data_IF_093630710614
#
_entry.id   IF_093630710614
#
_cell.length_a   1.000
_cell.length_b   1.000
_cell.length_c   1.000
_cell.angle_alpha   90.00
_cell.angle_beta   90.00
_cell.angle_gamma   90.00
#
_symmetry.space_group_name_H-M   'P 1'
#
loop_
_entity.id
_entity.type
_entity.pdbx_description
1 polymer ?
#
# COMPACT_ATOMS: atom_id res chain seq x y z
N UNK A 1 -5.65 31.25 -13.03
CA UNK A 1 -4.42 31.33 -12.17
C UNK A 1 -3.76 31.01 -13.42
N UNK A 2 -2.46 31.33 -13.46
CA UNK A 2 -1.01 30.91 -14.86
C UNK A 2 -0.75 29.83 -14.00
N UNK A 3 0.21 29.15 -14.91
CA UNK A 3 1.39 28.00 -14.47
C UNK A 3 2.16 28.82 -13.89
N UNK A 4 3.13 29.44 -14.09
CA UNK A 4 3.95 30.58 -13.48
C UNK A 4 3.46 30.89 -12.06
N UNK A 5 2.38 31.55 -11.86
CA UNK A 5 2.29 32.12 -10.58
C UNK A 5 1.96 30.76 -9.36
N UNK A 6 2.01 29.79 -9.84
CA UNK A 6 1.90 28.42 -9.00
C UNK A 6 2.88 28.36 -7.94
N UNK A 7 2.55 28.40 -6.50
CA UNK A 7 2.87 28.12 -5.10
C UNK A 7 2.46 26.86 -4.84
N UNK A 8 3.66 25.66 -4.67
CA UNK A 8 2.84 24.23 -4.16
C UNK A 8 3.24 23.88 -2.66
N UNK A 9 2.04 23.59 -2.00
CA UNK A 9 1.88 23.37 -0.81
C UNK A 9 1.43 21.75 -0.48
N UNK A 10 2.47 20.94 -0.58
CA UNK A 10 1.76 19.40 -0.05
C UNK A 10 1.76 19.04 1.47
N UNK A 11 0.50 18.53 1.60
CA UNK A 11 0.00 18.40 2.70
C UNK A 11 0.33 16.85 3.22
N UNK A 12 0.72 16.31 3.83
CA UNK A 12 1.56 15.33 4.16
C UNK A 12 2.58 14.61 3.37
N UNK A 13 3.78 14.65 4.17
CA UNK A 13 4.70 14.31 3.67
C UNK A 13 5.76 12.83 3.77
N UNK A 14 4.68 11.64 4.05
CA UNK A 14 4.76 9.85 3.51
C UNK A 14 5.27 9.52 2.69
N UNK A 15 4.71 8.29 2.32
CA UNK A 15 5.20 8.02 1.15
C UNK A 15 4.87 8.38 -0.06
N UNK A 16 3.82 8.98 -0.46
CA UNK A 16 3.27 9.56 -1.44
C UNK A 16 3.73 11.45 -1.60
N UNK A 17 3.26 11.76 -0.27
CA UNK A 17 3.65 13.18 -0.35
C UNK A 17 5.08 13.77 -0.39
N UNK A 18 5.82 12.94 0.21
CA UNK A 18 7.14 13.56 -0.39
C UNK A 18 7.66 13.45 -1.41
N UNK A 19 7.89 12.35 -1.92
CA UNK A 19 8.06 12.09 -3.39
C UNK A 19 7.52 12.74 -4.12
N UNK A 20 6.31 13.56 -4.27
CA UNK A 20 6.08 14.03 -4.90
C UNK A 20 6.07 16.28 -4.95
N UNK A 21 6.33 16.33 -3.50
CA UNK A 21 6.57 17.47 -2.94
C UNK A 21 7.93 17.81 -3.72
N UNK A 22 9.14 16.97 -3.18
CA UNK A 22 10.24 16.87 -4.00
C UNK A 22 10.30 17.16 -5.45
N UNK A 23 9.36 16.25 -6.24
CA UNK A 23 9.14 16.50 -7.35
C UNK A 23 8.68 17.94 -8.13
N UNK A 24 7.55 18.25 -7.64
CA UNK A 24 7.17 19.59 -7.65
C UNK A 24 7.90 20.70 -7.10
N UNK A 25 9.25 20.91 -6.68
CA UNK A 25 10.03 21.25 -6.17
C UNK A 25 11.00 21.73 -7.12
N UNK A 26 11.39 21.22 -8.20
CA UNK A 26 12.09 20.72 -9.41
C UNK A 26 11.42 22.30 -10.49
N UNK A 27 10.30 22.48 -10.39
CA UNK A 27 9.69 23.24 -11.48
C UNK A 27 9.08 24.14 -10.74
N UNK A 28 8.61 24.60 -9.15
CA UNK A 28 7.73 24.93 -8.98
C UNK A 28 8.19 25.54 -7.23
N UNK A 29 8.01 26.51 -6.73
CA UNK A 29 8.16 27.01 -5.73
C UNK A 29 7.32 26.35 -4.44
N UNK A 30 7.90 25.01 -3.75
CA UNK A 30 7.02 24.35 -2.86
C UNK A 30 7.33 24.12 -1.68
N UNK A 31 6.49 24.43 -0.85
CA UNK A 31 6.76 23.82 0.24
C UNK A 31 5.66 22.36 1.11
N UNK A 32 6.64 21.89 1.85
CA UNK A 32 5.96 20.44 2.86
C UNK A 32 5.65 20.44 3.48
N UNK A 33 4.24 20.51 4.28
CA UNK A 33 3.47 20.64 5.41
C UNK A 33 3.18 19.24 6.03
N UNK A 34 3.54 18.92 7.32
CA UNK A 34 3.09 17.80 7.83
C UNK A 34 2.69 18.29 9.44
N UNK A 35 2.12 17.48 10.32
CA UNK A 35 1.81 17.85 11.55
C UNK A 35 2.68 17.00 12.39
N UNK A 36 3.73 16.38 12.25
CA UNK A 36 4.17 15.59 13.15
C UNK A 36 5.58 16.29 12.74
N UNK A 37 6.32 16.79 13.73
CA UNK A 37 7.37 17.71 13.97
C UNK A 37 8.99 16.76 13.66
N UNK A 38 9.02 15.88 14.31
CA UNK A 38 10.40 15.11 13.97
C UNK A 38 10.43 14.18 12.90
N UNK A 39 8.86 14.30 11.84
CA UNK A 39 9.24 13.91 10.68
C UNK A 39 9.92 15.30 9.95
N UNK A 40 9.08 16.32 10.10
CA UNK A 40 10.12 17.87 9.15
C UNK A 40 11.34 17.67 9.94
N UNK A 41 11.88 17.75 10.60
CA UNK A 41 13.37 17.66 11.42
C UNK A 41 14.33 16.73 10.85
N UNK A 42 13.98 16.19 10.61
CA UNK A 42 13.99 14.40 9.73
C UNK A 42 14.32 15.39 8.78
N UNK A 43 13.28 15.58 7.80
CA UNK A 43 13.28 15.86 6.33
C UNK A 43 14.15 17.25 6.09
N UNK A 44 14.08 18.05 6.87
CA UNK A 44 15.30 19.13 7.10
C UNK A 44 16.56 18.83 7.20
N UNK A 45 16.69 17.79 7.77
CA UNK A 45 18.16 17.33 8.14
C UNK A 45 18.86 16.64 6.92
N UNK A 46 17.77 16.93 5.78
CA UNK A 46 18.15 15.74 4.63
C UNK A 46 18.18 14.27 4.77
N UNK A 47 17.23 13.72 5.19
CA UNK A 47 17.32 12.58 6.05
C UNK A 47 15.32 11.89 5.45
N UNK A 48 15.70 10.73 4.87
CA UNK A 48 13.47 10.30 4.50
C UNK A 48 13.46 8.59 5.25
N UNK A 49 12.92 8.59 6.62
CA UNK A 49 12.80 7.52 6.90
C UNK A 49 12.32 6.71 6.96
N UNK A 50 11.18 6.84 5.74
CA UNK A 50 10.40 5.81 4.58
C UNK A 50 10.96 5.29 3.76
N UNK A 51 12.02 5.76 3.22
CA UNK A 51 13.65 5.40 2.10
C UNK A 51 12.87 5.52 0.56
N UNK A 52 11.98 6.37 0.42
CA UNK A 52 11.09 6.63 -0.82
C UNK A 52 11.65 8.05 -1.79
N UNK A 53 12.65 8.64 -1.00
CA UNK A 53 13.54 9.20 -1.85
C UNK A 53 14.74 9.57 -1.11
N UNK A 54 15.85 9.47 -2.27
CA UNK A 54 16.96 9.23 -1.43
C UNK A 54 17.49 10.48 -0.96
N UNK A 55 18.45 10.48 -0.02
CA UNK A 55 18.90 11.56 1.22
C UNK A 55 19.62 12.39 0.64
N UNK A 56 20.45 12.35 -0.94
CA UNK A 56 21.20 12.93 -2.03
C UNK A 56 20.30 13.66 -2.40
N UNK A 57 18.99 13.03 -3.04
CA UNK A 57 17.93 13.96 -3.94
C UNK A 57 16.53 14.91 -2.83
N UNK A 58 16.95 14.54 -1.49
CA UNK A 58 16.16 15.65 -0.76
C UNK A 58 16.89 16.54 -0.53
N UNK A 59 18.10 16.39 -0.32
CA UNK A 59 19.02 17.30 -0.10
C UNK A 59 19.15 18.28 -1.09
N UNK A 60 19.24 17.93 -2.36
CA UNK A 60 19.27 18.28 -3.90
C UNK A 60 17.94 19.32 -3.75
N UNK A 61 16.95 18.87 -3.44
CA UNK A 61 15.58 19.87 -3.22
C UNK A 61 15.87 20.80 -2.13
N UNK A 62 16.39 20.58 -1.02
CA UNK A 62 16.51 21.92 -0.26
C UNK A 62 17.42 22.77 -0.48
N UNK A 63 18.68 22.35 -1.04
CA UNK A 63 19.91 23.23 -1.05
C UNK A 63 19.70 24.27 -2.45
N UNK A 64 19.65 23.57 -3.78
CA UNK A 64 19.18 24.05 -5.25
C UNK A 64 17.89 24.42 -5.13
N UNK A 65 16.45 23.80 -5.20
CA UNK A 65 15.32 23.89 -5.54
C UNK A 65 14.32 25.28 -4.57
N UNK A 66 14.77 25.16 -2.84
CA UNK A 66 14.50 25.87 -1.94
C UNK A 66 13.16 25.24 -1.58
N UNK A 67 13.32 23.81 -1.32
CA UNK A 67 12.16 23.21 -0.45
C UNK A 67 12.40 23.08 1.14
N UNK A 68 11.17 23.44 1.45
CA UNK A 68 10.90 23.25 2.59
C UNK A 68 10.20 22.79 3.27
N UNK A 69 10.19 22.05 4.45
CA UNK A 69 9.35 21.45 5.48
C UNK A 69 9.15 22.20 6.40
N UNK A 70 8.01 22.28 7.15
CA UNK A 70 6.83 23.07 7.95
C UNK A 70 5.56 22.49 8.49
N UNK A 71 5.64 22.47 9.97
CA UNK A 71 4.19 22.62 10.77
C UNK A 71 3.83 23.74 11.23
N UNK A 72 4.22 24.47 10.30
CA UNK A 72 3.50 26.29 10.91
C UNK A 72 2.61 26.78 9.14
N UNK A 73 1.53 26.77 9.75
CA UNK A 73 0.05 27.14 9.26
C UNK A 73 0.82 28.67 8.29
N UNK A 74 1.38 29.49 8.92
CA UNK A 74 1.68 30.97 9.12
C UNK A 74 2.36 30.67 7.06
N UNK A 75 3.23 29.75 6.94
CA UNK A 75 4.76 29.89 5.85
C UNK A 75 3.68 28.82 4.57
N UNK A 76 2.67 28.39 4.73
CA UNK A 76 1.89 27.84 3.96
C UNK A 76 0.69 29.23 3.41
N UNK A 77 0.58 29.95 4.00
CA UNK A 77 -0.92 30.91 3.84
C UNK A 77 -0.53 31.33 2.39
N UNK A 78 0.73 31.76 1.66
CA UNK A 78 1.13 32.29 0.56
C UNK A 78 1.05 31.01 -0.74
N UNK A 79 1.09 30.20 -0.15
CA UNK A 79 0.53 28.87 -1.35
C UNK A 79 -0.80 29.29 -2.26
N UNK A 80 -0.72 28.92 -3.26
CA UNK A 80 -1.90 28.99 -4.15
C UNK A 80 -2.39 27.75 -4.78
N UNK A 81 -1.85 26.55 -4.71
CA UNK A 81 -2.36 24.94 -5.20
C UNK A 81 -1.75 24.20 -4.17
N UNK A 82 -2.79 23.79 -3.19
CA UNK A 82 -2.89 23.04 -2.39
C UNK A 82 -2.91 21.06 -2.59
N UNK A 83 -2.05 20.09 -1.97
CA UNK A 83 -1.83 19.38 -2.55
C UNK A 83 -2.06 17.91 -1.07
N UNK A 84 -2.91 17.52 -1.53
CA UNK A 84 -3.54 16.45 0.01
C UNK A 84 -3.00 15.47 -0.36
N UNK A 85 -2.02 14.67 0.22
CA UNK A 85 -1.41 13.37 0.42
C UNK A 85 -1.21 12.85 1.49
N UNK A 86 -2.31 12.51 2.40
CA UNK A 86 -2.52 12.17 3.61
C UNK A 86 -3.06 10.33 3.77
N UNK A 87 -3.21 9.52 4.55
CA UNK A 87 -3.21 8.48 4.42
C UNK A 87 -4.52 8.15 4.64
N UNK A 88 -5.25 7.17 3.97
CA UNK A 88 -6.85 6.54 4.49
C UNK A 88 -6.73 5.44 4.89
N UNK A 89 -6.77 4.95 6.17
CA UNK A 89 -7.15 3.54 6.15
C UNK A 89 -8.43 3.25 6.58
N UNK A 90 -8.68 1.83 6.73
CA UNK A 90 -9.86 1.40 7.33
C UNK A 90 -9.61 1.19 8.93
N UNK A 91 -10.78 1.22 9.08
CA UNK A 91 -10.93 0.70 10.84
C UNK A 91 -11.02 -0.95 11.42
N UNK A 92 -11.29 -1.12 11.83
CA UNK A 92 -11.32 -2.63 12.63
C UNK A 92 -12.77 -2.89 11.85
N UNK A 93 -13.20 -2.92 11.71
CA UNK A 93 -14.85 -3.20 10.79
C UNK A 93 -14.49 -3.22 9.35
N UNK A 94 -13.42 -2.71 8.49
CA UNK A 94 -13.40 -2.42 7.10
C UNK A 94 -14.06 -1.04 6.92
N UNK A 95 -14.28 -0.47 7.70
CA UNK A 95 -15.22 0.89 6.73
C UNK A 95 -13.61 1.91 6.88
N UNK A 96 -13.88 2.62 6.04
CA UNK A 96 -13.08 3.69 5.83
C UNK A 96 -12.99 5.05 6.63
N UNK A 97 -11.42 5.13 7.32
CA UNK A 97 -11.75 6.46 7.86
C UNK A 97 -10.94 7.25 7.38
N UNK A 98 -11.77 8.64 7.11
CA UNK A 98 -11.72 9.68 6.63
C UNK A 98 -11.32 10.81 7.52
N UNK A 99 -10.88 10.39 8.58
CA UNK A 99 -10.24 11.33 10.07
C UNK A 99 -9.15 12.09 9.53
N UNK A 100 -7.78 11.67 8.74
CA UNK A 100 -6.54 12.17 8.36
C UNK A 100 -7.05 13.31 7.42
N UNK A 101 -7.70 12.39 6.14
CA UNK A 101 -8.28 13.44 5.17
C UNK A 101 -9.21 14.80 6.05
N UNK A 102 -10.17 14.67 6.21
CA UNK A 102 -11.17 15.54 6.58
C UNK A 102 -10.03 16.57 7.70
N UNK A 103 -9.06 16.20 8.15
CA UNK A 103 -8.21 17.05 8.88
C UNK A 103 -7.29 17.85 8.30
N UNK A 104 -6.59 17.19 7.21
CA UNK A 104 -5.94 18.16 6.50
C UNK A 104 -6.93 19.04 5.27
N UNK A 105 -8.06 18.62 5.40
CA UNK A 105 -9.19 19.79 4.48
C UNK A 105 -9.68 20.64 5.43
N UNK A 106 -9.98 20.27 6.63
CA UNK A 106 -9.56 21.55 7.74
C UNK A 106 -8.52 22.25 7.84
N UNK A 107 -6.75 21.82 7.47
CA UNK A 107 -6.23 22.51 7.28
C UNK A 107 -6.11 23.34 6.05
N UNK A 108 -6.49 22.90 4.82
CA UNK A 108 -6.19 23.58 4.08
C UNK A 108 -7.38 24.53 4.02
N UNK A 109 -8.63 24.36 4.63
CA UNK A 109 -9.66 25.53 4.97
C UNK A 109 -8.92 26.99 5.77
N UNK A 110 -8.11 26.48 6.61
CA UNK A 110 -7.42 27.82 7.54
C UNK A 110 -6.35 28.71 6.29
N UNK A 111 -6.27 27.95 5.57
CA UNK A 111 -5.66 28.62 4.71
C UNK A 111 -5.86 29.37 3.38
N UNK A 112 -6.68 28.25 2.82
CA UNK A 112 -7.05 28.66 1.21
C UNK A 112 -7.77 30.22 1.33
N UNK A 113 -7.19 30.56 0.25
CA UNK A 113 -7.84 31.91 -0.37
C UNK A 113 -8.64 31.73 -1.95
N UNK A 114 -9.45 33.29 -1.88
CA UNK A 114 -9.89 33.22 -3.68
C UNK A 114 -8.87 32.71 -4.83
N UNK A 115 -9.43 32.08 -5.50
CA UNK A 115 -9.03 31.52 -7.00
C UNK A 115 -7.81 30.65 -6.76
N UNK A 116 -7.33 30.08 -5.27
CA UNK A 116 -6.89 28.61 -5.06
C UNK A 116 -7.50 27.59 -5.36
N UNK A 117 -6.60 26.29 -5.15
CA UNK A 117 -7.07 25.20 -5.76
C UNK A 117 -6.05 24.07 -5.03
N UNK A 118 -7.11 23.42 -4.61
CA UNK A 118 -7.17 22.32 -3.77
C UNK A 118 -7.27 20.81 -4.36
N UNK A 119 -5.74 19.96 -4.50
CA UNK A 119 -6.04 18.53 -5.25
C UNK A 119 -5.69 17.56 -3.97
N UNK A 120 -6.73 16.80 -4.36
CA UNK A 120 -6.42 15.39 -3.38
C UNK A 120 -5.90 14.53 -4.24
N UNK A 121 -4.81 13.54 -3.31
CA UNK A 121 -4.12 12.69 -4.21
C UNK A 121 -4.39 11.20 -3.12
N UNK A 122 -4.75 11.24 -1.62
CA UNK A 122 -5.36 10.41 -1.29
C UNK A 122 -6.44 9.65 -2.00
N UNK A 123 -6.28 7.78 -1.61
CA UNK A 123 -6.98 7.41 -2.47
C UNK A 123 -8.49 6.96 -1.43
N UNK A 124 -9.08 6.85 -2.06
CA UNK A 124 -10.76 7.18 -1.84
C UNK A 124 -12.10 7.03 -2.74
N UNK A 125 -13.18 6.85 -2.34
CA UNK A 125 -14.10 6.37 -2.60
C UNK A 125 -14.72 7.33 -3.79
N UNK A 126 -15.46 6.89 -5.02
CA UNK A 126 -15.69 8.03 -5.65
C UNK A 126 -17.19 9.10 -4.72
N UNK A 127 -16.68 10.31 -5.29
CA UNK A 127 -17.51 10.98 -4.78
C UNK A 127 -16.54 11.77 -3.23
N UNK A 128 -16.02 10.93 -2.79
CA UNK A 128 -15.22 11.75 -1.30
C UNK A 128 -14.86 13.29 -1.30
N UNK A 129 -13.96 13.24 -2.43
CA UNK A 129 -13.54 14.69 -2.24
C UNK A 129 -14.05 16.05 -2.65
N UNK A 130 -15.90 15.67 -3.27
CA UNK A 130 -16.90 16.58 -3.28
C UNK A 130 -18.14 16.67 -2.61
N UNK A 131 -18.09 15.12 -1.68
CA UNK A 131 -19.26 15.02 -0.52
C UNK A 131 -18.73 15.29 0.37
N UNK A 132 -17.54 15.06 1.00
CA UNK A 132 -16.73 14.77 2.58
C UNK A 132 -15.74 16.18 2.35
N UNK A 133 -15.02 16.44 2.08
CA UNK A 133 -13.64 16.98 2.14
C UNK A 133 -13.85 18.49 1.90
N UNK A 134 -14.36 19.18 0.32
CA UNK A 134 -14.53 19.83 -0.09
C UNK A 134 -15.81 20.88 0.98
N UNK A 135 -17.14 20.54 1.59
CA UNK A 135 -17.73 20.69 2.75
C UNK A 135 -16.84 21.04 3.78
N UNK A 136 -15.82 20.48 3.82
CA UNK A 136 -15.30 20.96 5.26
C UNK A 136 -14.39 21.93 5.13
N UNK A 137 -13.88 22.03 3.37
CA UNK A 137 -12.95 23.35 3.61
C UNK A 137 -13.98 24.37 3.53
N UNK A 138 -14.77 24.31 2.97
CA UNK A 138 -16.09 25.68 2.67
C UNK A 138 -16.35 25.95 4.28
N UNK A 139 -16.83 25.42 5.15
CA UNK A 139 -16.97 25.39 6.37
C UNK A 139 -15.96 26.01 7.30
N UNK A 140 -13.97 26.01 6.98
CA UNK A 140 -13.38 26.31 7.63
C UNK A 140 -13.23 27.79 7.11
N UNK A 141 -13.33 28.00 5.83
CA UNK A 141 -12.80 28.91 5.37
C UNK A 141 -13.81 30.44 5.33
N UNK A 142 -15.29 29.46 4.50
CA UNK A 142 -16.50 30.37 4.83
C UNK A 142 -15.79 30.68 2.88
N UNK A 143 -15.62 29.98 2.28
CA UNK A 143 -15.33 30.14 0.59
C UNK A 143 -16.37 29.42 0.27
N UNK A 144 -16.54 29.70 -0.79
CA UNK A 144 -17.71 28.49 -1.63
C UNK A 144 -17.13 28.12 -2.81
N UNK A 145 -17.40 26.51 -3.03
CA UNK A 145 -16.20 25.72 -3.54
C UNK A 145 -16.86 26.04 -5.48
N UNK A 146 -16.10 25.70 -6.75
CA UNK A 146 -16.63 26.58 -7.68
C UNK A 146 -16.93 27.77 -8.05
N UNK A 147 -16.85 29.26 -6.86
CA UNK A 147 -16.91 30.29 -6.76
C UNK A 147 -15.95 30.96 -6.38
N UNK A 148 -15.36 30.69 -5.56
CA UNK A 148 -14.23 31.38 -4.85
C UNK A 148 -13.27 30.43 -4.31
N UNK A 149 -13.17 28.87 -4.78
CA UNK A 149 -11.83 28.30 -4.75
C UNK A 149 -12.43 26.67 -5.38
N UNK A 150 -11.51 25.99 -5.88
CA UNK A 150 -11.37 25.36 -7.35
C UNK A 150 -10.65 23.99 -6.56
N UNK A 151 -10.96 22.77 -7.52
CA UNK A 151 -10.57 21.31 -6.35
C UNK A 151 -10.45 20.97 -7.87
N UNK A 152 -9.56 19.32 -7.42
CA UNK A 152 -8.80 18.72 -8.78
C UNK A 152 -8.59 17.38 -8.22
N UNK A 153 -8.39 16.17 -8.62
CA UNK A 153 -7.89 15.05 -7.55
C UNK A 153 -7.17 14.52 -9.37
N UNK A 154 -5.80 13.58 -8.21
CA UNK A 154 -4.57 13.18 -9.33
C UNK A 154 -4.74 11.90 -8.22
N UNK A 155 -4.98 10.61 -8.91
CA UNK A 155 -4.96 9.53 -7.97
C UNK A 155 -3.24 8.76 -7.70
N UNK A 156 -3.16 8.45 -6.44
CA UNK A 156 -1.71 8.01 -6.24
C UNK A 156 -1.52 6.50 -7.26
N UNK A 157 -0.55 6.30 -7.70
CA UNK A 157 -0.13 5.17 -8.18
C UNK A 157 1.45 4.74 -8.18
N UNK A 158 2.07 5.10 -7.01
CA UNK A 158 3.44 4.62 -6.38
C UNK A 158 3.12 3.45 -6.02
N UNK A 159 3.87 2.06 -6.18
CA UNK A 159 4.19 1.13 -5.64
C UNK A 159 5.17 1.12 -4.81
N UNK A 160 5.00 1.23 -3.04
CA UNK A 160 6.36 1.05 -2.18
C UNK A 160 7.44 0.44 -2.84
N UNK A 161 8.84 0.78 -2.69
CA UNK A 161 9.52 0.35 -2.98
C UNK A 161 10.11 -0.04 -4.54
N UNK A 162 9.23 0.10 -5.35
CA UNK A 162 9.55 0.15 -6.77
C UNK A 162 10.31 1.43 -7.33
N UNK A 163 11.74 0.95 -7.26
CA UNK A 163 12.61 1.89 -8.34
C UNK A 163 12.49 2.16 -9.64
N UNK A 164 12.10 1.31 -10.40
CA UNK A 164 11.67 1.43 -11.65
C UNK A 164 10.56 2.19 -12.04
N UNK A 165 9.11 1.90 -11.68
CA UNK A 165 8.35 2.80 -11.67
C UNK A 165 7.81 3.70 -10.72
N UNK A 166 9.15 4.81 -10.36
CA UNK A 166 8.80 5.99 -9.80
C UNK A 166 8.21 7.25 -10.07
N UNK A 167 7.31 7.87 -9.29
CA UNK A 167 6.05 9.17 -9.40
C UNK A 167 6.78 9.70 -10.46
N UNK A 168 7.87 9.84 -11.02
CA UNK A 168 8.44 10.59 -12.30
C UNK A 168 7.96 10.08 -13.97
N UNK A 169 7.81 8.36 -13.65
CA UNK A 169 7.31 7.80 -14.43
C UNK A 169 6.39 6.79 -15.01
N UNK A 170 5.31 7.01 -14.01
CA UNK A 170 3.98 6.63 -13.87
C UNK A 170 3.31 7.28 -14.84
N UNK A 171 2.75 7.26 -15.66
CA UNK A 171 1.52 8.10 -16.11
C UNK A 171 0.07 8.41 -15.26
N UNK A 172 0.11 9.83 -14.73
CA UNK A 172 -0.79 9.78 -13.43
C UNK A 172 -2.17 10.37 -13.99
N UNK A 173 -3.17 9.88 -13.64
CA UNK A 173 -4.53 10.76 -13.91
C UNK A 173 -4.39 12.03 -13.21
N UNK A 174 -5.33 12.84 -14.03
CA UNK A 174 -5.56 14.41 -13.45
C UNK A 174 -7.11 14.49 -13.90
N UNK A 175 -7.93 15.91 -12.89
CA UNK A 175 -9.17 16.06 -12.95
C UNK A 175 -9.34 17.52 -12.45
N UNK A 176 -10.72 17.97 -12.41
CA UNK A 176 -10.78 19.16 -12.10
C UNK A 176 -12.15 19.40 -11.91
N UNK A 177 -12.53 20.11 -11.30
CA UNK A 177 -14.17 20.33 -11.05
C UNK A 177 -14.51 21.95 -12.22
N UNK A 178 -13.72 21.76 -12.76
CA UNK A 178 -14.28 23.26 -13.91
C UNK A 178 -13.43 22.36 -15.14
N UNK A 179 -13.61 22.79 -16.52
CA UNK A 179 -12.70 22.72 -17.81
C UNK A 179 -11.39 23.50 -17.48
N UNK A 180 -11.37 24.58 -16.77
CA UNK A 180 -10.21 25.27 -16.90
C UNK A 180 -9.39 24.54 -15.88
N UNK A 181 -9.81 24.49 -14.46
CA UNK A 181 -9.02 23.90 -13.28
C UNK A 181 -8.16 22.38 -13.75
N UNK A 182 -9.35 21.75 -14.49
CA UNK A 182 -8.60 20.42 -15.30
C UNK A 182 -7.63 20.86 -15.74
N UNK A 183 -7.39 21.57 -16.42
CA UNK A 183 -6.34 21.74 -17.86
C UNK A 183 -4.88 22.59 -16.58
N UNK A 184 -5.68 23.21 -16.14
CA UNK A 184 -4.57 23.91 -14.93
C UNK A 184 -3.95 22.62 -14.10
N UNK A 185 -4.88 22.13 -13.30
CA UNK A 185 -4.30 20.85 -12.97
C UNK A 185 -3.36 19.76 -13.54
N UNK A 186 -3.99 19.81 -15.01
CA UNK A 186 -3.53 18.88 -15.55
C UNK A 186 -1.60 19.33 -16.26
N UNK A 187 -1.31 20.42 -16.45
CA UNK A 187 -0.50 21.53 -16.96
C UNK A 187 0.45 21.43 -15.92
N UNK A 188 0.03 21.45 -14.53
CA UNK A 188 0.91 21.52 -13.01
C UNK A 188 1.83 20.25 -12.68
N UNK A 189 0.58 18.88 -13.15
CA UNK A 189 1.63 17.67 -13.13
C UNK A 189 2.24 17.59 -14.30
N UNK A 190 1.94 17.20 -15.32
CA UNK A 190 2.81 17.47 -16.34
C UNK A 190 3.90 17.98 -17.20
N UNK A 191 4.05 19.00 -16.28
CA UNK A 191 5.38 19.67 -15.63
C UNK A 191 6.55 19.22 -15.05
N UNK A 192 5.97 18.31 -14.74
CA UNK A 192 6.96 17.20 -13.87
C UNK A 192 7.03 15.96 -14.07
N UNK A 193 5.91 15.19 -15.33
CA UNK A 193 6.11 13.66 -15.17
C UNK A 193 6.75 13.70 -16.80
N UNK A 194 7.75 12.49 -16.59
CA UNK A 194 8.30 12.12 -17.66
C UNK A 194 7.14 11.61 -18.93
N UNK A 195 6.38 10.30 -18.43
CA UNK A 195 5.45 10.06 -18.89
C UNK A 195 3.93 10.59 -19.13
N UNK A 196 3.65 11.66 -18.92
CA UNK A 196 2.90 12.25 -18.92
C UNK A 196 1.46 12.47 -17.70
N UNK A 197 0.14 12.69 -18.31
CA UNK A 197 -0.79 12.65 -17.55
C UNK A 197 -2.08 12.53 -18.90
N UNK A 198 -3.15 11.43 -17.70
CA UNK A 198 -4.71 11.52 -18.60
C UNK A 198 -5.55 12.05 -17.59
N UNK A 199 -5.96 13.26 -18.54
CA UNK A 199 -7.41 13.89 -17.75
C UNK A 199 -8.59 13.07 -17.85
N UNK A 200 -8.18 12.93 -16.47
CA UNK A 200 -10.14 12.44 -16.73
C UNK A 200 -11.26 13.29 -16.68
N UNK A 201 -12.36 13.22 -17.17
CA UNK A 201 -13.76 13.59 -17.33
C UNK A 201 -14.16 14.57 -16.10
N UNK A 202 -13.95 13.80 -14.95
CA UNK A 202 -14.28 14.43 -13.66
C UNK A 202 -13.43 14.08 -12.27
N UNK A 203 -13.65 14.57 -11.64
CA UNK A 203 -12.98 14.30 -10.07
C UNK A 203 -13.64 12.97 -9.64
N UNK A 204 -15.07 12.40 -9.64
CA UNK A 204 -15.43 10.87 -9.50
C UNK A 204 -14.87 10.25 -10.62
N UNK A 205 -14.76 10.47 -11.77
CA UNK A 205 -13.98 9.09 -12.39
C UNK A 205 -12.53 8.95 -12.36
N UNK A 206 -11.94 9.86 -11.96
CA UNK A 206 -10.15 10.14 -11.50
C UNK A 206 -10.41 9.27 -10.14
N UNK A 207 -11.03 9.03 -9.22
CA UNK A 207 -11.76 8.18 -7.84
C UNK A 207 -11.96 7.15 -8.11
N UNK A 208 -12.86 6.38 -8.87
CA UNK A 208 -13.30 5.44 -9.35
C UNK A 208 -11.96 4.65 -9.85
N UNK A 209 -11.35 5.15 -10.86
CA UNK A 209 -10.11 4.90 -11.66
C UNK A 209 -9.06 4.38 -10.66
N UNK A 210 -8.90 4.92 -10.12
CA UNK A 210 -8.12 4.29 -8.86
C UNK A 210 -8.31 2.92 -7.92
N UNK A 211 -9.53 3.01 -7.56
CA UNK A 211 -10.03 2.37 -6.57
C UNK A 211 -10.37 0.88 -7.19
N UNK A 212 -10.54 0.93 -9.02
CA UNK A 212 -11.15 0.05 -9.67
C UNK A 212 -9.50 -1.23 -9.52
N UNK A 213 -8.40 -0.01 -9.85
CA UNK A 213 -7.07 -0.62 -10.33
C UNK A 213 -6.82 -1.94 -9.06
N UNK A 214 -6.89 -1.78 -7.73
CA UNK A 214 -6.64 -2.63 -6.60
C UNK A 214 -7.96 -3.08 -6.74
N UNK A 215 -8.95 -3.08 -6.69
CA UNK A 215 -9.94 -4.03 -6.91
C UNK A 215 -9.98 -5.10 -7.64
N UNK A 216 -9.43 -4.61 -8.84
CA UNK A 216 -9.36 -5.83 -9.80
C UNK A 216 -8.03 -6.65 -9.94
N UNK A 217 -7.14 -6.22 -9.06
CA UNK A 217 -6.03 -6.79 -8.55
C UNK A 217 -6.25 -8.01 -7.28
N UNK A 218 -6.96 -7.54 -6.62
CA UNK A 218 -7.79 -8.28 -5.72
C UNK A 218 -8.52 -9.25 -6.23
N UNK A 219 -9.54 -9.14 -6.86
CA UNK A 219 -10.51 -10.35 -7.29
C UNK A 219 -9.72 -10.90 -8.22
N UNK A 220 -8.76 -10.70 -9.59
CA UNK A 220 -7.75 -12.24 -9.86
C UNK A 220 -7.19 -12.78 -8.91
N UNK A 221 -6.34 -12.18 -7.90
CA UNK A 221 -5.77 -12.69 -6.69
C UNK A 221 -6.74 -14.22 -5.96
N UNK A 222 -7.78 -13.45 -5.57
CA UNK A 222 -8.76 -14.27 -5.01
C UNK A 222 -9.27 -15.49 -6.22
N UNK A 223 -9.15 -15.05 -7.20
CA UNK A 223 -9.26 -16.53 -8.50
C UNK A 223 -7.99 -17.43 -8.34
N UNK A 224 -6.79 -16.81 -8.29
CA UNK A 224 -5.64 -17.66 -7.94
C UNK A 224 -5.83 -18.51 -7.08
N UNK A 225 -6.18 -17.99 -5.69
CA UNK A 225 -6.21 -18.35 -4.28
C UNK A 225 -7.45 -19.66 -4.83
N UNK A 226 -7.96 -19.21 -5.04
CA UNK A 226 -9.60 -20.12 -4.82
C UNK A 226 -9.13 -21.46 -6.09
N UNK A 227 -8.31 -20.97 -7.16
CA UNK A 227 -7.57 -22.60 -7.80
C UNK A 227 -6.68 -23.23 -6.84
N UNK A 228 -5.53 -22.46 -6.21
CA UNK A 228 -4.74 -22.78 -5.29
C UNK A 228 -5.60 -24.12 -4.20
N UNK A 229 -6.97 -23.70 -4.15
CA UNK A 229 -7.30 -24.60 -2.53
C UNK A 229 -8.13 -25.92 -3.33
N UNK A 230 -8.80 -25.32 -4.88
CA UNK A 230 -8.82 -26.86 -5.64
C UNK A 230 -8.59 -27.60 -6.00
N UNK A 231 -7.02 -27.23 -6.53
CA UNK A 231 -6.40 -28.61 -6.63
C UNK A 231 -5.06 -28.74 -5.88
N UNK A 232 -5.39 -28.00 -4.85
CA UNK A 232 -4.48 -28.75 -3.76
C UNK A 232 -5.73 -29.88 -2.95
N UNK A 233 -7.07 -30.01 -3.16
CA UNK A 233 -7.63 -30.46 -2.45
C UNK A 233 -8.16 -31.70 -3.91
N UNK A 234 -7.48 -31.66 -5.30
CA UNK A 234 -7.11 -32.57 -6.07
C UNK A 234 -6.18 -33.03 -6.41
N UNK A 235 -4.79 -33.07 -5.50
CA UNK A 235 -3.38 -33.60 -5.60
C UNK A 235 -2.85 -32.80 -7.03
N UNK A 236 -3.40 -31.80 -7.34
CA UNK A 236 -2.39 -31.14 -8.43
C UNK A 236 -2.19 -30.07 -7.97
N UNK A 237 -0.89 -30.10 -8.61
CA UNK A 237 0.48 -28.25 -8.26
C UNK A 237 -0.50 -27.50 -9.01
N UNK A 238 -1.00 -26.52 -8.24
CA UNK A 238 -1.26 -25.00 -8.85
C UNK A 238 -0.34 -24.15 -9.83
N UNK A 239 0.73 -24.67 -9.65
CA UNK A 239 1.68 -23.39 -10.62
C UNK A 239 1.88 -24.13 -11.62
N UNK A 240 2.51 -25.58 -11.53
CA UNK A 240 2.24 -26.49 -13.21
C UNK A 240 1.18 -26.36 -13.90
N UNK A 241 -0.04 -26.11 -13.12
CA UNK A 241 -1.52 -25.64 -13.93
C UNK A 241 -1.56 -23.99 -14.68
N UNK A 242 -0.60 -23.34 -13.76
CA UNK A 242 -0.59 -21.61 -14.52
C UNK A 242 0.37 -21.54 -15.20
N UNK A 243 1.43 -22.42 -15.13
CA UNK A 243 2.63 -21.89 -16.56
C UNK A 243 2.09 -23.19 -17.54
N UNK A 244 0.97 -24.08 -17.64
CA UNK A 244 0.69 -24.50 -19.30
C UNK A 244 -0.54 -23.85 -19.27
N UNK A 245 -1.45 -22.97 -18.48
CA UNK A 245 -2.26 -21.91 -19.08
C UNK A 245 -1.66 -20.71 -19.74
N UNK A 246 -0.59 -20.40 -19.00
CA UNK A 246 0.17 -19.41 -19.20
C UNK A 246 0.67 -19.57 -20.93
N UNK A 247 1.01 -20.90 -21.18
CA UNK A 247 1.48 -21.00 -22.40
C UNK A 247 0.66 -20.69 -23.58
N UNK A 248 -0.67 -19.91 -23.34
CA UNK A 248 -1.90 -19.17 -24.04
C UNK A 248 -1.65 -17.63 -23.83
N UNK A 249 -1.18 -17.07 -25.41
CA UNK A 249 -0.56 -15.75 -25.29
C UNK A 249 -1.81 -14.38 -24.40
N UNK A 250 -2.73 -15.02 -23.97
CA UNK A 250 -4.17 -13.67 -23.65
C UNK A 250 -4.07 -14.34 -21.95
N UNK A 251 -3.32 -15.05 -21.74
CA UNK A 251 -3.76 -15.60 -19.97
C UNK A 251 -2.89 -14.19 -19.47
N UNK A 252 -3.75 -14.43 -17.88
CA UNK A 252 -3.11 -12.59 -17.29
C UNK A 252 -2.63 -13.79 -16.41
N UNK A 253 -1.16 -13.32 -16.15
CA UNK A 253 -0.32 -13.88 -15.15
C UNK A 253 -0.45 -13.62 -14.19
N UNK A 254 -0.80 -14.55 -13.01
CA UNK A 254 -0.83 -14.08 -11.22
C UNK A 254 -0.51 -15.26 -11.12
N UNK A 255 0.09 -15.53 -9.33
CA UNK A 255 0.11 -16.09 -8.83
C UNK A 255 -0.67 -16.50 -7.39
N UNK A 256 -0.85 -17.19 -6.55
CA UNK A 256 -1.76 -17.44 -5.34
C UNK A 256 -0.88 -16.71 -4.59
N UNK A 257 -1.42 -15.93 -3.16
CA UNK A 257 -0.78 -15.89 -2.42
C UNK A 257 -1.53 -14.86 -1.56
N UNK A 258 -0.94 -14.30 0.01
CA UNK A 258 -0.94 -13.64 1.07
C UNK A 258 -1.31 -11.99 0.31
N UNK A 259 -2.72 -11.56 0.36
CA UNK A 259 -3.16 -10.28 0.00
C UNK A 259 -2.63 -9.25 1.04
N UNK A 260 -1.85 -8.74 1.45
CA UNK A 260 -1.46 -7.94 2.38
C UNK A 260 -1.24 -6.63 1.94
N UNK A 261 -0.60 -5.61 2.98
CA UNK A 261 -0.09 -3.99 2.45
C UNK A 261 -1.49 -2.84 2.79
N UNK A 262 -1.45 -2.12 2.20
CA UNK A 262 -2.19 -0.65 2.37
C UNK A 262 -3.04 -0.13 1.23
N UNK A 263 -2.80 -0.55 0.39
CA UNK A 263 -3.58 -0.71 -1.12
C UNK A 263 -4.45 -1.72 -1.38
N UNK A 264 -4.42 -3.07 -1.94
CA UNK A 264 -4.79 -4.37 -2.37
C UNK A 264 -5.95 -5.02 -1.34
N UNK A 265 -5.30 -4.76 -0.60
CA UNK A 265 -6.48 -5.28 1.04
C UNK A 265 -7.06 -4.29 1.58
N UNK A 266 -7.37 -3.22 1.47
CA UNK A 266 -7.83 -1.87 1.69
C UNK A 266 -8.52 -0.91 0.65
N UNK A 267 -8.29 -1.08 -0.37
CA UNK A 267 -8.96 -0.47 -1.48
C UNK A 267 -10.43 -1.07 -1.97
N UNK A 268 -10.75 -1.97 -2.28
CA UNK A 268 -12.09 -2.69 -2.30
C UNK A 268 -13.15 -1.92 -1.49
N UNK A 269 -12.35 -2.57 -0.23
CA UNK A 269 -13.51 -2.20 1.08
C UNK A 269 -14.21 -0.34 0.70
N UNK A 270 -13.49 0.22 0.14
CA UNK A 270 -13.94 1.56 0.22
C UNK A 270 -15.15 1.71 -0.77
N UNK A 271 -15.09 0.42 -2.33
CA UNK A 271 -16.17 0.84 -3.56
C UNK A 271 -16.91 -0.29 -2.94
N UNK A 272 -16.58 -1.20 -1.97
CA UNK A 272 -17.95 -2.44 -1.42
C UNK A 272 -18.56 -1.37 -0.56
N UNK A 273 -18.04 -0.61 0.87
CA UNK A 273 -19.63 0.35 1.32
C UNK A 273 -19.85 1.30 0.52
N UNK A 274 -19.54 1.79 -0.43
CA UNK A 274 -19.85 3.02 -1.39
C UNK A 274 -21.28 2.51 -1.99
N UNK A 275 -20.86 1.13 -3.13
CA UNK A 275 -21.64 0.17 -3.23
C UNK A 275 -23.07 0.30 -2.08
N UNK A 276 -23.12 -0.13 -1.26
CA UNK A 276 -23.95 -0.44 -0.91
C UNK A 276 -24.90 0.63 -0.04
N UNK A 277 -24.62 1.59 -0.21
CA UNK A 277 -25.07 2.99 -0.04
C UNK A 277 -25.89 3.40 -1.18
N UNK A 278 -25.40 2.99 -2.23
CA UNK A 278 -26.51 3.09 -3.51
C UNK A 278 -27.26 1.64 -4.01
N UNK A 279 -27.10 1.26 -2.82
CA UNK A 279 -27.96 -0.18 -2.71
C UNK A 279 -27.62 -1.37 -3.73
N UNK A 280 -26.70 -1.54 -4.28
CA UNK A 280 -25.94 -2.38 -5.07
C UNK A 280 -25.22 -3.09 -3.95
N UNK A 281 -25.57 -4.51 -3.92
CA UNK A 281 -24.71 -5.47 -3.00
C UNK A 281 -23.31 -5.96 -4.05
N UNK A 282 -22.18 -5.70 -4.22
CA UNK A 282 -21.10 -5.62 -4.60
C UNK A 282 -20.88 -7.22 -4.15
N UNK A 283 -21.03 -8.74 -4.82
CA UNK A 283 -20.87 -9.56 -4.60
C UNK A 283 -19.52 -10.49 -4.63
N UNK A 284 -18.89 -10.28 -5.71
CA UNK A 284 -17.77 -10.69 -6.45
C UNK A 284 -16.77 -9.94 -5.30
N UNK A 285 -16.49 -8.56 -5.31
CA UNK A 285 -15.62 -8.48 -4.22
C UNK A 285 -15.52 -8.29 -3.10
N UNK A 286 -17.07 -8.55 -2.54
CA UNK A 286 -16.59 -8.94 -0.99
C UNK A 286 -16.68 -10.17 -0.92
N UNK A 287 -16.52 -11.26 -2.01
CA UNK A 287 -16.31 -12.79 -1.64
C UNK A 287 -14.83 -12.91 -1.83
N UNK A 288 -14.04 -11.76 -3.17
CA UNK A 288 -12.82 -11.93 -3.38
C UNK A 288 -12.37 -11.96 -2.05
N UNK A 289 -12.35 -10.78 -1.20
CA UNK A 289 -12.15 -9.86 0.02
C UNK A 289 -12.18 -11.20 0.93
N UNK A 290 -13.53 -12.03 1.23
CA UNK A 290 -13.16 -13.06 2.52
C UNK A 290 -12.25 -13.90 2.00
N UNK A 291 -12.11 -14.42 0.70
CA UNK A 291 -11.30 -15.80 0.27
C UNK A 291 -9.99 -14.44 0.49
N UNK A 292 -8.90 -13.69 -0.03
CA UNK A 292 -8.33 -13.76 0.18
C UNK A 292 -7.43 -13.02 1.91
N UNK A 293 -8.41 -13.00 2.62
CA UNK A 293 -8.64 -12.32 4.12
C UNK A 293 -8.42 -13.85 4.83
N UNK A 294 -8.92 -14.98 4.67
CA UNK A 294 -8.93 -16.53 5.29
C UNK A 294 -7.42 -17.60 4.55
N UNK A 295 -6.95 -16.91 3.60
CA UNK A 295 -5.45 -17.68 3.20
C UNK A 295 -4.57 -17.80 4.03
N UNK A 296 -4.36 -16.49 5.23
CA UNK A 296 -3.26 -17.23 6.29
C UNK A 296 -3.68 -18.12 6.74
N UNK A 297 -4.79 -18.54 7.55
CA UNK A 297 -5.68 -19.86 8.17
C UNK A 297 -5.29 -20.67 7.02
N UNK A 298 -5.90 -20.56 6.07
CA UNK A 298 -5.61 -21.66 4.97
C UNK A 298 -4.45 -22.87 4.92
N UNK A 299 -3.20 -21.27 4.75
CA UNK A 299 -1.89 -21.60 4.65
C UNK A 299 -1.46 -22.70 6.03
N UNK A 300 -1.81 -21.83 6.64
CA UNK A 300 -1.81 -22.46 8.26
C UNK A 300 -2.28 -24.07 8.56
N UNK A 301 -3.14 -24.24 8.09
CA UNK A 301 -3.89 -25.57 8.18
C UNK A 301 -3.26 -26.73 7.28
N UNK A 302 -2.85 -25.85 6.17
CA UNK A 302 -1.99 -26.74 4.80
C UNK A 302 -0.83 -27.07 5.78
N UNK A 303 0.01 -26.52 6.17
CA UNK A 303 1.23 -26.68 7.10
C UNK A 303 1.00 -27.89 7.87
N UNK A 304 0.03 -27.75 9.10
CA UNK A 304 -0.27 -28.48 9.79
C UNK A 304 -1.02 -30.16 9.58
N UNK A 305 -1.98 -30.12 8.36
CA UNK A 305 -1.93 -31.05 7.71
C UNK A 305 -1.16 -31.89 6.72
N UNK A 306 -0.13 -30.96 6.58
CA UNK A 306 1.60 -31.96 5.96
C UNK A 306 2.03 -32.38 7.26
N UNK A 307 2.24 -31.74 8.31
CA UNK A 307 2.88 -32.43 9.41
C UNK A 307 2.03 -33.78 9.73
N UNK A 308 1.01 -33.56 9.98
CA UNK A 308 0.10 -35.13 10.15
C UNK A 308 0.33 -35.61 9.52
N UNK A 309 0.46 -35.86 8.02
CA UNK A 309 0.68 -36.67 7.03
C UNK A 309 1.77 -37.38 7.11
N UNK A 310 2.91 -36.79 7.59
CA UNK A 310 4.31 -37.09 7.90
C UNK A 310 4.53 -37.47 9.37
N UNK A 311 3.60 -37.78 10.53
CA UNK A 311 3.59 -37.88 11.29
C UNK A 311 4.63 -37.17 12.61
N UNK A 312 4.56 -35.45 11.98
CA UNK A 312 4.61 -34.86 12.64
C UNK A 312 3.75 -34.59 13.67
N UNK A 313 4.63 -34.23 14.58
CA UNK A 313 3.27 -33.63 16.05
C UNK A 313 3.07 -32.23 16.05
N UNK A 314 2.15 -31.62 15.91
CA UNK A 314 1.25 -30.46 15.79
C UNK A 314 1.37 -29.61 17.11
N UNK A 315 0.85 -30.45 18.18
CA UNK A 315 1.09 -29.97 19.79
C UNK A 315 2.68 -29.67 19.78
N UNK A 316 3.02 -28.40 20.53
CA UNK A 316 3.77 -28.22 21.23
C UNK A 316 5.41 -28.00 19.98
N UNK A 317 5.02 -28.42 18.45
CA UNK A 317 6.22 -28.27 17.62
C UNK A 317 6.48 -27.03 17.72
N UNK A 318 8.13 -27.09 17.62
CA UNK A 318 8.89 -25.51 16.78
C UNK A 318 8.77 -25.27 15.09
N UNK A 319 7.96 -23.70 15.34
CA UNK A 319 8.06 -23.65 14.03
C UNK A 319 8.47 -22.04 13.27
N UNK A 320 8.76 -22.27 12.35
CA UNK A 320 9.94 -20.69 12.13
C UNK A 320 9.38 -20.50 10.46
N UNK A 321 8.31 -19.05 11.04
CA UNK A 321 8.43 -18.57 9.30
C UNK A 321 9.29 -17.62 9.24
N UNK A 322 9.58 -17.32 7.91
CA UNK A 322 10.72 -16.74 7.34
C UNK A 322 9.93 -15.59 6.62
N UNK A 323 10.36 -14.65 6.61
CA UNK A 323 9.41 -13.54 6.45
C UNK A 323 8.06 -12.93 7.57
N UNK A 324 7.95 -11.50 7.72
CA UNK A 324 6.42 -11.02 8.08
C UNK A 324 6.23 -9.67 7.24
N UNK A 325 6.94 -9.12 6.76
CA UNK A 325 6.68 -7.81 5.83
C UNK A 325 5.35 -8.31 5.09
N UNK A 326 4.78 -7.39 4.33
CA UNK A 326 3.54 -8.12 3.42
C UNK A 326 4.01 -8.01 2.15
N UNK A 327 5.25 -7.78 1.98
CA UNK A 327 6.00 -7.99 0.25
C UNK A 327 7.45 -8.04 0.84
N UNK A 328 8.05 -8.86 -0.44
CA UNK A 328 9.54 -9.22 -0.60
C UNK A 328 10.73 -7.52 -0.29
N UNK A 329 11.29 -7.54 0.25
CA UNK A 329 12.77 -6.61 0.44
C UNK A 329 12.01 -5.41 0.36
N UNK A 330 11.33 -5.37 1.60
CA UNK A 330 10.41 -3.84 1.97
C UNK A 330 9.98 -4.01 3.66
N UNK A 331 10.50 -3.21 4.29
CA UNK A 331 10.62 -3.14 5.62
C UNK A 331 8.72 -3.06 6.13
N UNK A 332 8.03 -2.81 5.73
CA UNK A 332 6.90 -2.56 5.52
C UNK A 332 5.79 -3.56 6.28
N UNK A 333 5.55 -3.36 7.28
CA UNK A 333 5.07 -4.76 8.14
C UNK A 333 3.16 -4.56 7.57
N UNK A 334 2.16 -3.31 7.23
CA UNK A 334 1.14 -3.28 7.07
C UNK A 334 0.18 -4.28 6.77
N UNK A 335 -0.79 -4.48 7.60
CA UNK A 335 -2.26 -5.40 7.37
C UNK A 335 -1.30 -7.14 6.48
N UNK A 336 0.02 -7.83 7.11
CA UNK A 336 0.56 -9.11 6.65
C UNK A 336 0.02 -9.78 7.05
N UNK A 337 -0.53 -10.59 6.15
CA UNK A 337 -1.40 -12.03 6.56
C UNK A 337 -0.20 -13.20 6.85
N UNK A 338 0.90 -13.11 7.27
CA UNK A 338 1.54 -13.35 7.90
C UNK A 338 1.34 -13.65 9.28
N UNK A 339 0.93 -12.98 10.02
CA UNK A 339 -0.04 -12.75 11.44
C UNK A 339 -1.16 -13.32 11.63
N UNK A 340 -1.41 -13.64 10.32
CA UNK A 340 -2.84 -15.08 10.81
C UNK A 340 -2.31 -16.39 10.44
N UNK A 341 -0.93 -16.56 9.47
CA UNK A 341 -0.26 -17.87 10.02
C UNK A 341 -0.14 -18.18 11.46
N UNK A 342 0.54 -16.77 12.12
CA UNK A 342 1.45 -16.73 13.43
C UNK A 342 -0.24 -16.93 14.23
N UNK A 343 -0.89 -16.61 14.20
CA UNK A 343 -2.42 -16.86 15.25
C UNK A 343 -2.80 -18.09 14.81
N UNK A 344 -3.07 -18.29 13.61
CA UNK A 344 -3.35 -19.89 13.84
C UNK A 344 -2.16 -21.03 14.69
N UNK A 345 -1.22 -21.05 13.91
CA UNK A 345 -0.22 -21.91 14.68
C UNK A 345 -0.12 -21.78 15.97
N UNK A 346 -0.67 -20.90 16.55
CA UNK A 346 -0.24 -20.69 18.09
C UNK A 346 -1.51 -21.32 18.88
N UNK A 347 -2.21 -21.50 18.41
CA UNK A 347 -3.00 -22.23 19.34
C UNK A 347 -2.77 -24.09 19.35
N UNK A 348 -1.36 -24.50 18.92
CA UNK A 348 -1.24 -25.47 18.33
C UNK A 348 0.47 -25.47 19.50
N UNK A 349 0.99 -24.69 19.09
CA UNK A 349 2.31 -24.35 20.44
C UNK A 349 2.55 -22.63 19.83
N UNK A 350 3.12 -22.69 21.34
CA UNK A 350 3.76 -21.08 21.69
C UNK A 350 5.23 -20.99 20.91
N UNK A 351 5.77 -22.44 20.82
CA UNK A 351 7.33 -21.79 20.34
C UNK A 351 6.97 -21.99 18.74
N UNK A 352 6.84 -20.59 18.18
CA UNK A 352 6.86 -20.13 16.65
C UNK A 352 8.13 -19.21 16.62
N UNK A 353 9.12 -19.22 15.67
CA UNK A 353 9.96 -18.42 16.34
C UNK A 353 9.50 -17.53 14.42
N UNK A 354 9.76 -16.20 14.38
CA UNK A 354 9.72 -15.28 13.00
C UNK A 354 11.03 -14.61 12.81
N UNK A 355 11.35 -14.88 11.86
CA UNK A 355 12.80 -14.71 11.08
C UNK A 355 12.45 -13.76 9.87
N UNK A 356 12.98 -12.36 9.81
CA UNK A 356 12.53 -11.35 9.02
C UNK A 356 13.52 -10.31 9.11
N UNK A 357 14.32 -10.18 7.50
CA UNK A 357 15.89 -9.21 7.63
C UNK A 357 15.29 -7.97 7.39
N UNK A 358 13.99 -7.45 7.32
CA UNK A 358 13.35 -6.08 6.84
C UNK A 358 13.03 -5.67 7.96
N UNK A 359 11.92 -6.48 9.04
CA UNK A 359 11.12 -5.82 9.18
C UNK A 359 11.74 -5.29 10.66
N UNK A 360 10.97 -3.95 11.31
CA UNK A 360 12.17 -3.47 12.76
C UNK A 360 10.76 -4.44 13.88
N UNK A 361 11.88 -5.29 14.74
CA UNK A 361 11.28 -5.72 15.43
C UNK A 361 10.04 -5.02 16.68
N UNK A 362 10.52 -3.64 16.96
CA UNK A 362 9.88 -3.07 17.74
C UNK A 362 8.88 -2.27 17.21
N UNK A 363 8.35 -2.66 15.70
CA UNK A 363 7.40 -2.00 15.08
C UNK A 363 6.36 -2.82 15.36
N UNK A 364 6.97 -4.51 14.86
CA UNK A 364 6.17 -5.72 14.76
C UNK A 364 5.63 -5.94 16.36
N UNK A 365 6.26 -5.41 17.11
CA UNK A 365 5.98 -5.77 18.83
C UNK A 365 4.77 -4.73 18.70
N UNK A 366 4.95 -3.65 18.57
CA UNK A 366 4.31 -2.61 18.72
C UNK A 366 2.79 -2.88 18.18
N UNK A 367 2.58 -3.35 16.64
CA UNK A 367 1.66 -3.34 15.92
C UNK A 367 1.13 -4.79 16.24
N UNK A 368 1.63 -6.20 16.47
CA UNK A 368 1.32 -7.14 16.45
C UNK A 368 1.24 -8.24 18.15
N UNK A 369 2.07 -7.37 18.47
CA UNK A 369 2.35 -8.36 19.73
C UNK A 369 3.33 -9.16 19.51
N UNK A 370 3.96 -9.27 18.55
CA UNK A 370 5.02 -10.59 17.96
C UNK A 370 6.30 -10.41 17.93
N UNK A 371 6.92 -10.96 18.46
CA UNK A 371 8.62 -10.82 19.00
C UNK A 371 8.83 -11.40 17.48
N UNK A 372 10.16 -10.66 16.96
CA UNK A 372 10.79 -11.49 15.52
C UNK A 372 11.80 -10.88 16.04
N UNK A 373 12.87 -11.52 15.44
CA UNK A 373 14.61 -11.16 15.09
C UNK A 373 14.87 -11.46 13.62
N UNK A 374 15.99 -10.13 13.46
CA UNK A 374 16.67 -9.83 12.24
C UNK A 374 18.02 -10.98 11.74
N UNK A 375 18.12 -12.37 12.55
CA UNK A 375 19.22 -13.15 11.89
C UNK A 375 19.01 -14.81 12.35
N UNK A 376 19.16 -15.26 11.36
CA UNK A 376 18.87 -16.68 11.19
C UNK A 376 18.94 -17.44 12.42
N UNK A 377 17.82 -18.07 12.95
CA UNK A 377 17.89 -18.93 13.82
C UNK A 377 18.89 -20.23 13.76
N UNK A 378 19.93 -20.45 14.67
CA UNK A 378 20.47 -21.79 14.55
C UNK A 378 19.82 -22.72 15.23
N UNK A 379 18.92 -23.10 15.77
CA UNK A 379 18.26 -23.94 15.74
C UNK A 379 17.21 -24.94 14.90
N UNK A 380 16.86 -26.13 14.71
CA UNK A 380 16.14 -26.81 13.50
C UNK A 380 14.49 -26.62 14.22
N UNK A 381 13.43 -26.90 13.25
CA UNK A 381 12.24 -26.65 13.23
C UNK A 381 11.77 -27.70 12.79
N UNK A 382 9.99 -28.32 13.12
CA UNK A 382 9.35 -29.44 12.54
C UNK A 382 8.72 -29.06 11.42
N UNK A 383 8.44 -27.54 11.25
CA UNK A 383 7.84 -27.13 9.97
C UNK A 383 8.61 -25.50 10.00
N UNK A 384 9.19 -25.88 8.96
CA UNK A 384 9.91 -24.41 7.95
C UNK A 384 9.06 -23.76 7.00
N UNK A 385 7.99 -22.14 6.75
CA UNK A 385 7.12 -22.10 6.11
C UNK A 385 7.94 -20.43 5.80
N UNK A 386 8.35 -20.63 4.45
CA UNK A 386 8.50 -19.49 3.49
C UNK A 386 7.42 -18.23 3.51
N UNK A 387 6.85 -17.31 4.40
CA UNK A 387 6.06 -16.57 4.08
C UNK A 387 5.96 -15.81 2.85
N UNK A 388 7.65 -14.97 2.87
CA UNK A 388 8.22 -13.69 2.52
C UNK A 388 8.94 -14.18 1.66
N UNK A 389 8.97 -13.69 0.38
CA UNK A 389 10.13 -14.39 -0.82
C UNK A 389 11.35 -13.20 -0.56
N UNK A 390 11.62 -12.72 0.42
CA UNK A 390 13.09 -11.99 0.81
C UNK A 390 14.26 -12.51 0.00
N UNK A 391 15.31 -11.61 -0.93
CA UNK A 391 16.20 -12.66 -1.60
C UNK A 391 17.05 -13.03 -0.63
N UNK A 392 17.03 -12.54 0.58
CA UNK A 392 18.06 -13.44 1.87
C UNK A 392 17.42 -15.33 1.57
N UNK A 393 16.74 -15.37 1.29
CA UNK A 393 15.98 -16.60 1.86
C UNK A 393 15.87 -18.03 0.44
N UNK A 394 15.89 -16.88 -0.87
CA UNK A 394 16.27 -17.51 -1.89
C UNK A 394 17.93 -18.44 -1.44
N UNK A 395 18.33 -17.76 -1.17
CA UNK A 395 20.06 -18.93 -0.84
C UNK A 395 20.09 -19.48 0.00
N UNK A 396 18.82 -19.39 0.90
CA UNK A 396 19.20 -20.52 2.45
C UNK A 396 18.92 -21.83 1.77
N UNK A 397 19.94 -22.68 2.09
CA UNK A 397 19.30 -24.09 2.37
C UNK A 397 18.02 -24.23 3.90
N UNK A 398 16.82 -23.92 2.83
CA UNK A 398 15.60 -24.35 3.78
C UNK A 398 15.91 -25.95 4.63
N UNK A 399 16.34 -26.68 4.01
CA UNK A 399 16.08 -27.85 4.18
C UNK A 399 16.78 -28.31 5.20
N UNK A 400 18.12 -27.69 5.71
CA UNK A 400 18.58 -28.11 6.94
C UNK A 400 18.14 -27.16 8.02
N UNK A 401 17.34 -25.95 8.01
CA UNK A 401 16.67 -25.75 9.21
C UNK A 401 15.67 -26.76 9.64
N UNK A 402 15.05 -27.73 8.79
CA UNK A 402 14.17 -28.89 9.29
C UNK A 402 14.92 -29.91 10.27
N UNK A 403 14.06 -30.51 11.07
CA UNK A 403 14.66 -31.83 11.90
C UNK A 403 13.89 -32.91 11.53
N UNK A 404 14.86 -34.23 11.38
CA UNK A 404 13.67 -34.96 11.71
C UNK A 404 12.84 -35.22 9.82
N UNK A 405 11.68 -35.96 10.62
CA UNK A 405 10.27 -35.82 9.04
C UNK A 405 9.80 -34.15 8.75
N UNK A 406 10.30 -33.14 9.33
CA UNK A 406 9.60 -32.36 9.49
C UNK A 406 9.20 -31.07 8.18
N UNK A 407 8.07 -30.46 8.12
CA UNK A 407 7.91 -29.95 6.95
C UNK A 407 8.53 -28.50 6.40
N UNK A 408 8.62 -28.31 4.91
CA UNK A 408 8.92 -26.96 4.23
C UNK A 408 7.46 -26.82 3.50
N UNK A 409 6.77 -25.74 4.00
CA UNK A 409 6.01 -24.91 3.15
C UNK A 409 6.50 -23.86 2.74
N UNK A 410 6.04 -23.96 1.16
CA UNK A 410 6.31 -22.29 0.33
C UNK A 410 4.98 -21.86 -0.16
N UNK A 411 4.85 -20.81 0.95
CA UNK A 411 3.85 -19.84 0.26
C UNK A 411 3.82 -19.25 -0.97
N UNK A 412 5.12 -18.97 -1.44
CA UNK A 412 5.17 -18.10 -2.76
C UNK A 412 5.50 -18.85 -3.70
N UNK A 413 5.60 -19.97 -3.90
CA UNK A 413 6.57 -20.75 -5.11
C UNK A 413 7.55 -20.71 -5.50
N UNK A 414 8.72 -20.41 -4.84
CA UNK A 414 9.67 -19.82 -5.89
C UNK A 414 11.11 -20.93 -4.88
N UNK A 415 11.17 -21.44 -4.04
CA UNK A 415 12.34 -22.46 -3.82
C UNK A 415 11.87 -23.80 -5.09
N UNK A 416 13.30 -24.55 -4.66
CA UNK A 416 12.81 -25.39 -5.86
C UNK A 416 12.08 -26.73 -5.11
N UNK A 417 11.36 -27.57 -6.11
CA UNK A 417 10.58 -28.48 -5.57
C UNK A 417 10.94 -29.30 -4.81
N UNK A 418 12.76 -29.68 -4.65
CA UNK A 418 13.14 -30.57 -4.41
C UNK A 418 13.23 -30.34 -2.41
N UNK A 419 13.59 -29.34 -2.55
CA UNK A 419 13.52 -28.56 -1.01
C UNK A 419 12.22 -28.76 -0.46
N UNK A 420 10.97 -28.31 -1.07
CA UNK A 420 9.52 -28.67 -0.35
C UNK A 420 8.85 -29.59 -0.29
N UNK A 421 8.26 -29.59 0.61
CA UNK A 421 7.30 -30.93 0.87
C UNK A 421 5.76 -30.76 0.30
N UNK A 422 5.46 -29.23 0.56
CA UNK A 422 4.27 -28.24 -0.18
C UNK A 422 4.25 -27.05 -0.60
N UNK A 423 3.60 -26.57 -1.75
CA UNK A 423 2.96 -24.82 -1.97
C UNK A 423 2.28 -24.96 -1.83
N UNK A 424 1.65 -23.08 -1.95
CA UNK A 424 0.17 -22.69 -2.32
C UNK A 424 0.12 -22.59 -3.87
#
# INVERSE_FOLDING_TARGET
MKTEDIRICVIGLGYVGLPLARLFSTKFPTIGFDMNQSRVDALMSGHDATLEVDDALLQEAISKYGFVCTTDLEQIRDCNFYVVAVPTPVDRNNHPDLTPLLGASHTVGQVISRGDVVVYESTVYPGVTEEECLPQVERVSGLKFNEDFFAGYSPERINPGDKEHTVEKIRKGTSGSTPEIAQLVDSVYNAVLINGTHLAPSIRVAEASKIIENSQRDVNIAFMNELAKIFNAMGIDTNDVLEAAASKWNFIRLKPGLVGGHCISVDPYYLIQKAQVYGVLPRLMTNARRLNDGMGDYVANQVIRCMNLRGVMVKDARYLLLGITFKENCPDIRNTKVVDIYHTLSQYSSDITVYDPWANPESVQRAYGIQIQNHLPQQQFDAVILCVAHSQFLQLDVRSLVRGNGVVYDVKGVLDRHVIDARL
#
